data_IF_631337316898
#
_entry.id   IF_631337316898
#
_cell.length_a   1.000
_cell.length_b   1.000
_cell.length_c   1.000
_cell.angle_alpha   90.00
_cell.angle_beta   90.00
_cell.angle_gamma   90.00
#
_symmetry.space_group_name_H-M   'P 1'
#
loop_
_entity.id
_entity.type
_entity.pdbx_description
1 polymer ?
#
# COMPACT_ATOMS: atom_id res chain seq x y z
N UNK A 1 44.57 -1.21 -28.38
CA UNK A 1 42.51 -0.26 -28.57
C UNK A 1 41.74 -1.49 -28.45
N UNK A 2 41.54 -2.06 -27.47
CA UNK A 2 40.60 -2.88 -27.28
C UNK A 2 39.25 -2.54 -26.39
N UNK A 3 38.35 -2.72 -27.23
CA UNK A 3 36.73 -1.60 -26.81
C UNK A 3 36.13 -2.93 -26.35
N UNK A 4 36.35 -2.30 -24.54
CA UNK A 4 35.51 -3.05 -23.71
C UNK A 4 34.43 -3.33 -24.04
N UNK A 5 33.21 -3.77 -24.52
CA UNK A 5 32.50 -3.95 -24.75
C UNK A 5 31.69 -4.15 -23.10
N UNK A 6 30.55 -2.83 -22.30
CA UNK A 6 29.92 -3.02 -21.21
C UNK A 6 28.71 -4.18 -21.50
N UNK A 7 28.79 -5.32 -21.26
CA UNK A 7 27.47 -6.00 -21.10
C UNK A 7 26.72 -5.61 -20.07
N UNK A 8 25.52 -5.31 -20.71
CA UNK A 8 24.25 -4.49 -20.49
C UNK A 8 23.89 -6.14 -19.90
N UNK A 9 23.00 -6.31 -18.73
CA UNK A 9 22.04 -7.68 -18.53
C UNK A 9 20.94 -7.73 -18.71
N UNK A 10 20.28 -8.26 -19.73
CA UNK A 10 19.41 -8.32 -20.00
C UNK A 10 17.98 -8.23 -19.35
N UNK A 11 17.12 -7.43 -19.91
CA UNK A 11 15.64 -7.55 -18.69
C UNK A 11 15.49 -8.46 -17.68
N UNK A 12 15.33 -9.76 -18.08
CA UNK A 12 15.23 -11.47 -17.55
C UNK A 12 16.24 -11.43 -16.34
N UNK A 13 17.34 -11.12 -16.93
CA UNK A 13 18.87 -11.08 -15.91
C UNK A 13 18.51 -10.21 -15.22
N UNK A 14 18.06 -9.30 -14.69
CA UNK A 14 17.53 -8.44 -13.70
C UNK A 14 16.70 -8.71 -13.02
N UNK A 15 15.51 -9.14 -13.82
CA UNK A 15 14.56 -9.82 -12.79
C UNK A 15 14.73 -10.47 -11.94
N UNK A 16 15.58 -12.05 -12.47
CA UNK A 16 15.74 -12.89 -11.92
C UNK A 16 17.06 -12.83 -10.99
N UNK A 17 18.01 -11.80 -11.14
CA UNK A 17 19.07 -11.22 -9.91
C UNK A 17 18.12 -10.76 -8.27
N UNK A 18 17.48 -10.11 -8.79
CA UNK A 18 16.93 -9.10 -7.83
C UNK A 18 15.50 -9.64 -6.78
N UNK A 19 14.65 -10.50 -7.70
CA UNK A 19 13.98 -11.84 -7.46
C UNK A 19 14.28 -12.68 -5.87
N UNK A 20 16.10 -13.40 -6.59
CA UNK A 20 17.14 -13.93 -5.51
C UNK A 20 17.63 -13.16 -4.82
N UNK A 21 17.61 -11.43 -4.58
CA UNK A 21 18.18 -10.96 -3.68
C UNK A 21 16.86 -11.06 -2.66
N UNK A 22 15.41 -10.69 -3.30
CA UNK A 22 14.78 -10.12 -2.44
C UNK A 22 14.13 -11.34 -1.78
N UNK A 23 14.23 -12.52 -1.96
CA UNK A 23 13.66 -14.22 -1.60
C UNK A 23 14.90 -14.71 -0.36
N UNK A 24 16.27 -14.12 -0.11
CA UNK A 24 17.06 -14.26 0.60
C UNK A 24 16.97 -13.19 1.66
N UNK A 25 16.38 -11.92 1.35
CA UNK A 25 16.70 -10.99 2.75
C UNK A 25 15.71 -11.25 3.18
N UNK A 26 14.60 -11.40 2.75
CA UNK A 26 13.24 -11.91 3.62
C UNK A 26 13.45 -13.06 4.74
N UNK A 27 14.63 -13.95 4.66
CA UNK A 27 14.65 -14.76 4.71
C UNK A 27 15.64 -14.50 6.50
N UNK A 28 15.86 -12.92 6.31
CA UNK A 28 17.02 -12.89 7.78
C UNK A 28 16.42 -11.83 8.38
N UNK A 29 15.49 -11.84 9.39
CA UNK A 29 15.33 -10.93 10.25
C UNK A 29 16.56 -9.76 10.81
N UNK A 30 16.69 -9.07 10.25
CA UNK A 30 17.66 -8.19 10.62
C UNK A 30 17.00 -6.87 10.92
N UNK A 31 17.28 -6.04 12.07
CA UNK A 31 16.80 -4.90 12.45
C UNK A 31 17.67 -4.04 12.07
N UNK A 32 17.60 -2.98 11.25
CA UNK A 32 18.34 -1.85 10.67
C UNK A 32 18.10 -0.60 11.23
N UNK A 33 19.41 0.10 11.76
CA UNK A 33 19.15 0.99 12.21
C UNK A 33 19.31 2.17 10.67
N UNK A 34 18.66 3.10 10.30
CA UNK A 34 18.72 3.81 9.10
C UNK A 34 20.07 4.40 9.04
N UNK A 35 20.50 4.87 9.78
CA UNK A 35 21.86 5.65 9.54
C UNK A 35 23.48 5.13 8.63
N UNK A 36 22.86 4.30 8.04
CA UNK A 36 24.59 3.14 7.21
C UNK A 36 23.67 2.10 6.21
N UNK A 37 22.90 2.73 5.04
CA UNK A 37 22.55 1.91 4.05
C UNK A 37 23.64 1.06 3.08
N UNK A 38 24.82 2.55 3.38
CA UNK A 38 25.95 1.61 2.48
C UNK A 38 26.85 0.64 3.17
N UNK A 39 26.72 0.63 4.82
CA UNK A 39 27.49 -0.58 5.63
C UNK A 39 26.60 -1.68 5.69
N UNK A 40 25.34 -1.37 5.41
CA UNK A 40 24.42 -2.37 5.19
C UNK A 40 24.48 -3.53 4.18
N UNK A 41 24.41 -3.00 2.93
CA UNK A 41 24.74 -3.18 1.60
C UNK A 41 25.99 -4.35 1.47
N UNK A 42 27.31 -3.37 2.05
CA UNK A 42 28.54 -3.83 1.90
C UNK A 42 28.72 -4.44 2.89
N UNK A 43 28.22 -4.96 3.95
CA UNK A 43 28.20 -6.49 4.97
C UNK A 43 27.25 -7.84 4.46
N UNK A 44 26.03 -7.23 3.44
CA UNK A 44 25.61 -8.27 2.99
C UNK A 44 26.68 -8.73 2.02
N UNK A 45 26.76 -8.04 0.98
CA UNK A 45 27.67 -8.56 0.21
C UNK A 45 29.14 -9.46 0.28
N UNK A 46 29.58 -8.96 1.35
CA UNK A 46 31.09 -9.16 2.35
C UNK A 46 30.40 -10.68 2.47
N UNK A 47 29.45 -11.10 2.93
CA UNK A 47 28.81 -12.19 3.32
C UNK A 47 28.87 -13.46 2.75
N UNK A 48 28.23 -12.77 1.34
CA UNK A 48 28.04 -13.53 0.30
C UNK A 48 29.17 -14.04 -0.47
N UNK A 49 30.25 -12.73 -0.27
CA UNK A 49 31.66 -13.18 -1.24
C UNK A 49 32.57 -14.08 -0.28
N UNK A 50 32.65 -13.95 1.05
CA UNK A 50 33.70 -14.76 1.73
C UNK A 50 33.21 -16.44 1.76
N UNK A 51 32.08 -16.93 0.93
CA UNK A 51 31.79 -18.29 0.54
C UNK A 51 32.74 -18.28 -1.21
N UNK A 52 33.19 -17.70 -1.76
CA UNK A 52 34.02 -18.22 -2.89
C UNK A 52 35.25 -17.56 -3.16
N UNK A 53 36.23 -18.71 -2.49
CA UNK A 53 37.25 -18.34 -2.81
C UNK A 53 38.64 -17.16 -2.82
N UNK A 54 39.75 -17.54 -2.34
CA UNK A 54 40.79 -16.42 -2.27
C UNK A 54 41.13 -16.27 -3.99
N UNK A 55 41.42 -15.03 -3.98
CA UNK A 55 41.75 -13.76 -5.24
C UNK A 55 41.63 -12.73 -4.45
N UNK A 56 43.01 -11.82 -4.32
CA UNK A 56 43.02 -10.24 -4.12
C UNK A 56 42.48 -9.53 -5.39
N UNK A 57 41.56 -9.62 -5.96
CA UNK A 57 40.95 -8.44 -6.82
C UNK A 57 40.24 -7.29 -6.10
N UNK A 58 40.75 -6.34 -6.71
CA UNK A 58 39.81 -4.82 -6.29
C UNK A 58 38.13 -4.80 -5.93
N UNK A 59 37.83 -4.91 -5.39
CA UNK A 59 36.21 -5.17 -4.93
C UNK A 59 35.44 -3.60 -5.83
N UNK A 60 35.27 -4.28 -7.13
CA UNK A 60 34.57 -3.17 -7.61
C UNK A 60 33.13 -3.32 -7.52
N UNK A 61 32.59 -2.02 -6.70
CA UNK A 61 31.00 -1.85 -6.44
C UNK A 61 29.95 -2.94 -7.53
N UNK A 62 29.70 -3.76 -6.88
CA UNK A 62 28.44 -4.97 -7.95
C UNK A 62 27.63 -4.04 -8.66
N UNK A 63 27.87 -4.32 -9.84
CA UNK A 63 26.40 -3.37 -10.46
C UNK A 63 25.32 -3.64 -10.31
N UNK A 64 24.24 -4.17 -9.17
CA UNK A 64 23.44 -4.02 -8.82
C UNK A 64 23.21 -3.22 -7.58
N UNK A 65 24.06 -2.44 -6.83
CA UNK A 65 24.27 -2.22 -5.84
C UNK A 65 24.80 -0.53 -6.57
N UNK A 66 25.11 -0.31 -7.86
CA UNK A 66 25.29 0.83 -8.40
C UNK A 66 23.50 1.71 -9.21
N UNK A 67 22.66 0.39 -9.69
CA UNK A 67 21.12 0.10 -10.00
C UNK A 67 20.24 0.35 -8.98
N UNK A 68 20.69 0.24 -7.51
CA UNK A 68 19.99 0.20 -5.91
C UNK A 68 20.11 1.63 -6.14
N UNK A 69 21.04 2.23 -6.08
CA UNK A 69 21.43 3.57 -5.14
C UNK A 69 21.17 4.59 -6.21
N UNK A 70 21.11 4.28 -7.65
CA UNK A 70 20.54 4.71 -8.50
C UNK A 70 18.92 4.91 -8.61
N UNK A 71 18.17 4.63 -8.75
CA UNK A 71 17.01 4.28 -8.17
C UNK A 71 16.23 4.41 -6.79
N UNK A 72 17.57 4.65 -5.63
CA UNK A 72 16.87 5.16 -4.39
C UNK A 72 17.08 6.78 -4.34
N UNK A 73 18.18 7.52 -5.54
CA UNK A 73 18.61 8.34 -5.48
C UNK A 73 17.17 9.60 -6.51
N UNK A 74 16.54 8.23 -6.96
CA UNK A 74 15.11 9.04 -7.54
C UNK A 74 14.23 9.34 -6.69
N UNK A 75 14.10 8.69 -5.25
CA UNK A 75 13.16 9.14 -4.78
C UNK A 75 12.87 11.06 -4.60
N UNK A 76 11.32 10.87 -4.77
CA UNK A 76 10.90 12.78 -4.43
C UNK A 76 9.83 12.67 -3.24
N UNK A 77 10.04 13.36 -2.61
CA UNK A 77 9.59 13.80 -1.28
C UNK A 77 7.85 13.46 -1.80
N UNK A 78 6.90 13.07 -0.91
CA UNK A 78 5.82 13.62 -1.04
C UNK A 78 4.97 14.86 -1.57
N UNK A 79 3.60 14.94 -0.99
CA UNK A 79 2.95 16.31 -1.01
C UNK A 79 1.82 15.91 0.20
N UNK A 80 1.46 17.29 0.88
CA UNK A 80 0.76 17.38 1.98
C UNK A 80 0.06 18.41 1.75
N UNK A 81 -1.37 18.42 2.70
CA UNK A 81 -2.38 19.70 3.11
C UNK A 81 -1.43 20.93 3.47
N UNK A 82 -2.53 21.86 3.14
CA UNK A 82 -1.81 23.22 3.95
C UNK A 82 -2.31 24.10 5.19
N UNK A 83 -3.62 23.47 5.01
CA UNK A 83 -4.84 23.73 6.31
C UNK A 83 -6.12 22.67 6.47
N UNK A 84 -6.52 22.60 7.53
CA UNK A 84 -7.25 21.42 8.34
C UNK A 84 -8.55 21.52 7.47
N UNK A 85 -9.58 20.68 7.53
CA UNK A 85 -10.70 20.71 7.05
C UNK A 85 -11.46 19.56 7.85
N UNK A 86 -13.06 20.30 8.15
CA UNK A 86 -13.64 19.38 9.46
C UNK A 86 -12.35 18.06 10.23
N UNK A 87 -12.61 17.09 10.79
CA UNK A 87 -12.01 16.06 11.27
C UNK A 87 -10.40 16.18 10.98
N UNK A 88 -10.12 16.53 9.69
CA UNK A 88 -8.72 16.01 9.17
C UNK A 88 -7.62 17.48 9.99
N UNK A 89 -7.06 16.76 10.04
CA UNK A 89 -5.77 17.96 10.46
C UNK A 89 -5.03 18.17 9.80
N UNK A 90 -4.40 17.39 8.85
CA UNK A 90 -3.85 17.37 7.96
C UNK A 90 -3.76 16.06 7.43
N UNK A 91 -3.12 16.25 6.18
CA UNK A 91 -3.07 14.60 5.47
C UNK A 91 -1.77 14.71 4.36
N UNK A 92 -1.24 13.98 4.05
CA UNK A 92 0.22 14.19 3.21
C UNK A 92 0.12 12.60 1.83
N UNK A 93 0.35 12.60 1.08
CA UNK A 93 0.30 11.23 0.65
C UNK A 93 1.80 11.07 -0.83
N UNK A 94 2.49 9.93 -0.82
CA UNK A 94 3.50 9.64 -1.85
C UNK A 94 2.97 8.33 -2.10
N UNK A 95 3.68 8.53 -3.59
CA UNK A 95 3.36 7.23 -4.27
C UNK A 95 4.85 7.14 -5.45
N UNK A 96 5.26 5.88 -5.55
CA UNK A 96 6.97 5.92 -5.93
C UNK A 96 6.54 4.42 -6.74
N UNK A 97 7.17 4.32 -7.87
CA UNK A 97 7.32 3.13 -8.69
C UNK A 97 8.34 1.68 -8.18
N UNK A 98 8.61 1.96 -6.52
CA UNK A 98 9.69 1.41 -5.83
C UNK A 98 10.68 0.98 -6.94
N UNK A 99 11.63 -0.09 -6.44
CA UNK A 99 12.66 -0.12 -6.96
C UNK A 99 13.16 -1.22 -8.25
N UNK A 100 12.17 -1.86 -8.48
CA UNK A 100 11.72 -3.49 -9.87
C UNK A 100 11.10 -3.32 -10.46
N UNK A 101 10.12 -2.33 -10.22
CA UNK A 101 8.97 -1.70 -11.46
C UNK A 101 9.35 -0.92 -12.23
N UNK A 102 9.66 -0.79 -13.27
CA UNK A 102 9.41 0.41 -14.52
C UNK A 102 8.27 1.58 -14.61
N UNK A 103 7.16 1.19 -14.33
CA UNK A 103 5.75 1.48 -14.19
C UNK A 103 4.99 1.92 -12.89
N UNK A 104 4.75 2.67 -12.67
CA UNK A 104 3.65 2.74 -11.27
C UNK A 104 2.21 2.33 -11.89
N UNK A 105 2.10 1.08 -11.67
CA UNK A 105 0.29 1.41 -11.58
C UNK A 105 -0.52 1.28 -10.60
N UNK A 106 0.44 1.93 -9.73
CA UNK A 106 -0.61 2.33 -8.49
C UNK A 106 -1.16 3.81 -8.95
N UNK A 107 -2.27 3.70 -8.25
CA UNK A 107 -2.93 5.33 -8.33
C UNK A 107 -3.41 6.09 -7.09
N UNK A 108 -3.95 6.89 -7.09
CA UNK A 108 -3.97 7.77 -5.89
C UNK A 108 -5.33 8.81 -6.34
N UNK A 109 -6.54 8.97 -5.11
CA UNK A 109 -6.79 9.77 -5.16
C UNK A 109 -7.43 11.35 -4.04
N UNK A 110 -7.34 12.16 -4.32
CA UNK A 110 -7.27 13.24 -2.73
C UNK A 110 -8.20 14.20 -3.20
N UNK A 111 -9.29 14.17 -2.58
CA UNK A 111 -10.09 15.36 -2.38
C UNK A 111 -10.79 15.84 -1.38
N UNK A 112 -9.92 17.02 -0.65
CA UNK A 112 -10.22 16.90 0.60
C UNK A 112 -11.39 17.86 1.03
N UNK A 113 -11.89 18.64 0.24
CA UNK A 113 -13.68 18.75 0.13
C UNK A 113 -14.19 18.87 -0.74
N UNK A 114 -15.21 17.68 -0.40
CA UNK A 114 -16.35 17.47 -1.82
C UNK A 114 -17.08 18.14 -1.78
N UNK A 115 -17.65 19.65 -2.68
CA UNK A 115 -18.36 20.98 -2.46
C UNK A 115 -19.58 20.01 -3.13
N UNK A 116 -20.81 20.33 -2.85
CA UNK A 116 -22.22 20.61 -3.28
C UNK A 116 -22.41 20.63 -4.48
N UNK A 117 -22.44 19.50 -5.43
CA UNK A 117 -22.93 20.06 -6.50
C UNK A 117 -24.28 21.15 -6.67
N UNK A 118 -23.80 21.55 -8.02
CA UNK A 118 -24.95 22.79 -8.36
C UNK A 118 -26.80 22.71 -8.25
N UNK A 119 -26.94 21.22 -8.63
CA UNK A 119 -28.21 20.91 -8.87
C UNK A 119 -28.93 20.14 -7.77
N UNK A 120 -28.29 19.93 -6.37
CA UNK A 120 -28.24 19.13 -5.64
C UNK A 120 -29.42 19.73 -4.62
N UNK A 121 -30.42 18.85 -4.80
CA UNK A 121 -32.06 18.87 -4.04
C UNK A 121 -31.71 18.97 -2.54
N UNK A 122 -30.77 18.73 -2.14
CA UNK A 122 -30.24 17.67 -0.40
C UNK A 122 -29.49 19.73 0.12
N UNK A 123 -30.77 19.84 1.44
CA UNK A 123 -30.80 20.96 2.22
C UNK A 123 -29.82 21.33 3.19
N UNK A 124 -29.19 19.97 3.51
CA UNK A 124 -27.77 20.37 4.35
C UNK A 124 -26.93 18.97 3.66
N UNK A 125 -25.36 20.24 3.62
CA UNK A 125 -24.52 18.80 2.87
C UNK A 125 -23.08 19.16 3.74
N UNK A 126 -23.36 17.57 4.10
CA UNK A 126 -22.42 17.65 4.89
C UNK A 126 -20.41 18.20 4.74
N UNK A 127 -19.82 18.07 5.66
CA UNK A 127 -18.34 18.18 5.32
C UNK A 127 -17.79 17.10 5.23
N UNK A 128 -17.05 16.86 3.73
CA UNK A 128 -16.39 15.66 3.42
C UNK A 128 -15.67 15.65 2.33
N UNK A 129 -14.31 14.89 2.90
CA UNK A 129 -13.47 14.58 2.10
C UNK A 129 -13.18 12.97 1.73
N UNK A 130 -12.16 12.82 0.42
CA UNK A 130 -12.09 11.43 0.00
C UNK A 130 -11.05 11.29 0.08
N UNK A 131 -10.41 9.92 0.41
CA UNK A 131 -9.05 9.86 -0.01
C UNK A 131 -8.92 8.37 -0.74
N UNK A 132 -8.46 7.66 -1.51
CA UNK A 132 -8.46 6.55 -2.36
C UNK A 132 -6.83 6.08 -2.94
N UNK A 133 -6.67 4.77 -2.39
CA UNK A 133 -5.59 4.18 -3.35
C UNK A 133 -5.95 3.14 -4.17
N UNK A 134 -5.34 3.21 -5.84
CA UNK A 134 -5.99 2.01 -6.41
C UNK A 134 -4.56 1.46 -6.62
N UNK A 135 -4.63 0.03 -6.68
CA UNK A 135 -3.58 -0.63 -6.36
C UNK A 135 -3.58 -1.66 -8.00
N UNK A 136 -3.20 -1.11 -9.27
CA UNK A 136 -2.85 -1.23 -10.47
C UNK A 136 -2.45 -2.99 -10.36
N UNK A 137 -2.69 -3.60 -11.56
CA UNK A 137 -1.67 -5.17 -11.96
C UNK A 137 -2.42 -4.95 -13.07
N UNK A 138 -1.48 -5.50 -13.97
CA UNK A 138 -1.65 -6.15 -15.30
C UNK A 138 -1.85 -4.92 -16.04
N UNK A 139 -1.42 -3.79 -15.74
CA UNK A 139 -1.28 -2.78 -16.62
C UNK A 139 -2.29 -1.51 -15.73
N UNK A 140 -2.34 -0.27 -15.82
CA UNK A 140 -2.55 0.94 -15.23
C UNK A 140 -3.83 1.32 -15.58
N UNK A 141 -4.47 0.85 -16.53
CA UNK A 141 -5.12 1.39 -16.98
C UNK A 141 -6.89 1.51 -15.85
N UNK A 142 -6.92 0.30 -14.94
CA UNK A 142 -7.99 -0.02 -13.99
C UNK A 142 -7.88 0.87 -13.23
N UNK A 143 -6.36 1.08 -12.84
CA UNK A 143 -6.31 2.27 -11.70
C UNK A 143 -6.38 3.52 -11.87
N UNK A 144 -6.60 4.03 -13.04
CA UNK A 144 -6.48 5.14 -14.22
C UNK A 144 -7.63 5.31 -13.63
N UNK A 145 -8.55 4.55 -14.72
CA UNK A 145 -10.06 4.67 -14.52
C UNK A 145 -10.84 4.96 -13.15
N UNK A 146 -10.76 4.48 -12.38
CA UNK A 146 -11.22 4.30 -10.92
C UNK A 146 -10.92 5.55 -10.34
N UNK A 147 -9.29 6.15 -10.64
CA UNK A 147 -9.28 7.41 -9.79
C UNK A 147 -9.90 8.46 -10.72
N UNK A 148 -9.95 8.49 -12.13
CA UNK A 148 -10.22 9.71 -12.69
C UNK A 148 -12.47 9.45 -12.70
N UNK A 149 -12.83 8.41 -12.23
CA UNK A 149 -14.61 8.68 -12.60
C UNK A 149 -14.76 8.37 -11.08
N UNK A 150 -13.81 7.87 -10.12
CA UNK A 150 -14.67 7.54 -8.58
C UNK A 150 -15.54 8.92 -8.10
N UNK A 151 -15.09 10.05 -7.97
CA UNK A 151 -15.99 11.30 -7.19
C UNK A 151 -17.23 11.45 -8.13
N UNK A 152 -17.07 11.13 -9.51
CA UNK A 152 -18.74 11.71 -10.15
C UNK A 152 -19.08 10.71 -10.25
N UNK A 153 -18.66 9.01 -10.14
CA UNK A 153 -19.53 8.04 -9.90
C UNK A 153 -20.24 8.19 -8.31
N UNK A 154 -19.42 9.03 -7.65
CA UNK A 154 -20.31 8.67 -6.29
C UNK A 154 -20.87 10.10 -6.21
N UNK A 155 -20.89 11.22 -6.86
CA UNK A 155 -21.82 12.59 -6.40
C UNK A 155 -22.85 12.15 -7.38
N UNK A 156 -23.14 11.15 -8.59
CA UNK A 156 -24.02 10.81 -9.04
C UNK A 156 -24.92 9.50 -8.45
N UNK A 157 -24.39 8.62 -7.41
CA UNK A 157 -25.00 7.73 -6.89
C UNK A 157 -26.65 8.64 -5.80
N UNK A 158 -27.59 7.82 -6.07
CA UNK A 158 -28.92 7.86 -6.21
C UNK A 158 -28.87 8.38 -4.13
N UNK A 159 -28.06 7.24 -3.74
CA UNK A 159 -28.21 7.67 -2.24
C UNK A 159 -27.48 8.31 -1.46
N UNK A 160 -26.32 8.75 -2.30
CA UNK A 160 -25.57 9.95 -2.07
C UNK A 160 -26.24 11.03 -1.77
N UNK A 161 -26.04 11.70 -0.89
CA UNK A 161 -25.39 11.80 0.28
C UNK A 161 -26.02 10.98 2.01
N UNK A 162 -26.96 10.70 1.81
CA UNK A 162 -28.17 10.11 2.32
C UNK A 162 -27.53 8.87 3.19
N UNK A 163 -27.73 7.73 2.52
CA UNK A 163 -26.77 6.58 2.82
C UNK A 163 -25.24 6.22 2.40
N UNK A 164 -24.58 6.62 3.18
CA UNK A 164 -22.86 6.27 2.59
C UNK A 164 -22.55 4.83 1.95
N UNK A 165 -23.09 4.37 3.15
CA UNK A 165 -22.11 2.78 3.10
C UNK A 165 -23.18 2.41 1.14
N UNK A 166 -24.41 2.45 1.14
CA UNK A 166 -24.87 1.65 -0.26
C UNK A 166 -24.41 2.79 -1.07
N UNK A 167 -24.14 4.32 -0.69
CA UNK A 167 -23.44 5.04 -1.87
C UNK A 167 -21.89 4.44 -2.33
N UNK A 168 -21.37 3.86 -1.15
CA UNK A 168 -20.10 3.25 -1.84
C UNK A 168 -20.17 1.97 -2.54
N UNK A 169 -20.90 1.05 -1.98
CA UNK A 169 -20.75 0.22 -3.00
C UNK A 169 -21.39 0.37 -4.34
N UNK A 170 -22.75 0.67 -4.34
CA UNK A 170 -23.32 1.67 -5.53
C UNK A 170 -22.19 1.56 -6.40
N UNK A 171 -21.38 2.96 -5.99
CA UNK A 171 -20.19 3.24 -6.89
C UNK A 171 -19.36 2.32 -7.34
N UNK A 172 -18.85 1.32 -6.13
CA UNK A 172 -17.95 0.65 -6.70
C UNK A 172 -18.67 -0.58 -7.87
N UNK A 173 -19.52 -1.11 -7.50
CA UNK A 173 -19.86 -1.86 -8.63
C UNK A 173 -20.25 -0.97 -10.00
N UNK A 174 -21.07 -0.02 -9.66
CA UNK A 174 -20.60 0.85 -10.93
C UNK A 174 -20.05 0.90 -11.66
N UNK A 175 -18.77 1.34 -11.68
CA UNK A 175 -17.31 1.29 -11.80
C UNK A 175 -16.79 0.28 -12.49
N UNK A 176 -16.99 -0.93 -12.08
CA UNK A 176 -16.71 -2.33 -11.79
C UNK A 176 -17.04 -2.71 -13.38
N UNK A 177 -18.83 -2.47 -13.30
CA UNK A 177 -19.77 -2.92 -14.68
C UNK A 177 -19.31 -1.57 -15.87
N UNK A 178 -18.87 -0.72 -15.62
CA UNK A 178 -18.77 0.59 -16.42
C UNK A 178 -16.97 0.31 -17.21
N UNK A 179 -16.39 -0.50 -16.68
CA UNK A 179 -15.23 -0.42 -16.74
C UNK A 179 -15.56 -1.71 -18.03
N UNK A 180 -15.83 -2.89 -17.20
CA UNK A 180 -16.32 -3.62 -18.04
C UNK A 180 -16.91 -3.84 -19.86
N UNK A 181 -18.08 -2.51 -19.62
CA UNK A 181 -19.00 -2.52 -20.80
C UNK A 181 -17.70 -1.53 -21.99
N UNK A 182 -16.88 -0.86 -21.26
CA UNK A 182 -15.80 0.24 -21.77
C UNK A 182 -14.71 -0.44 -22.59
N UNK A 183 -14.21 -1.42 -22.07
CA UNK A 183 -12.73 -1.69 -22.41
C UNK A 183 -13.12 -3.35 -22.55
N UNK A 184 -14.06 -4.25 -22.42
CA UNK A 184 -14.43 -5.98 -22.57
C UNK A 184 -15.86 -6.46 -22.94
N UNK A 185 -16.08 -5.19 -23.33
CA UNK A 185 -17.54 -5.70 -24.52
C UNK A 185 -17.92 -6.86 -24.72
N UNK A 186 -16.58 -7.73 -25.65
CA UNK A 186 -15.90 -8.66 -25.78
C UNK A 186 -15.21 -9.60 -25.11
N UNK A 187 -16.09 -10.33 -24.54
CA UNK A 187 -15.02 -11.12 -22.95
C UNK A 187 -14.21 -12.15 -23.85
N UNK A 188 -14.31 -12.52 -25.18
CA UNK A 188 -13.40 -13.43 -25.70
C UNK A 188 -11.93 -12.56 -25.95
N UNK A 189 -12.28 -11.47 -26.52
CA UNK A 189 -11.19 -10.46 -27.11
C UNK A 189 -11.22 -9.30 -26.15
N UNK A 190 -10.87 -9.20 -24.60
CA UNK A 190 -10.36 -8.46 -24.05
C UNK A 190 -9.47 -7.24 -24.57
N UNK A 191 -9.79 -6.11 -24.49
CA UNK A 191 -9.09 -4.75 -25.11
C UNK A 191 -8.03 -4.58 -23.91
N UNK A 192 -8.98 -4.47 -22.41
CA UNK A 192 -7.46 -4.31 -21.70
C UNK A 192 -7.96 -5.45 -20.18
N UNK A 193 -6.82 -6.26 -19.83
CA UNK A 193 -6.94 -7.17 -18.81
C UNK A 193 -6.75 -6.91 -17.67
N UNK A 194 -6.18 -5.36 -17.40
CA UNK A 194 -5.87 -4.61 -16.36
C UNK A 194 -6.72 -5.02 -14.88
N UNK A 195 -6.66 -4.57 -13.73
CA UNK A 195 -7.04 -4.73 -12.66
C UNK A 195 -6.58 -3.72 -11.49
N UNK A 196 -7.47 -3.78 -10.91
CA UNK A 196 -6.92 -3.33 -8.91
C UNK A 196 -8.02 -3.29 -8.37
N UNK A 197 -6.81 -3.61 -7.25
CA UNK A 197 -7.70 -2.75 -5.77
C UNK A 197 -8.15 -1.57 -5.41
N UNK A 198 -8.78 -1.83 -4.62
CA UNK A 198 -9.76 -0.05 -4.30
C UNK A 198 -9.74 -0.13 -2.93
N UNK A 199 -8.87 1.21 -2.11
CA UNK A 199 -8.90 1.19 -0.99
C UNK A 199 -9.43 2.28 -0.58
N UNK A 200 -10.99 3.07 -0.07
CA UNK A 200 -11.45 4.38 0.28
C UNK A 200 -11.85 4.47 0.94
N UNK A 201 -11.40 6.05 1.56
CA UNK A 201 -11.49 6.64 3.06
C UNK A 201 -12.39 8.02 2.71
N UNK A 202 -13.68 7.84 2.97
CA UNK A 202 -14.80 8.83 2.77
C UNK A 202 -15.28 9.44 4.30
N UNK A 203 -15.01 10.18 4.77
CA UNK A 203 -14.90 11.40 5.80
C UNK A 203 -15.83 12.13 5.53
N UNK A 204 -17.26 12.02 6.77
CA UNK A 204 -18.46 12.46 6.53
C UNK A 204 -18.87 13.35 7.96
N UNK A 205 -18.24 14.82 8.19
CA UNK A 205 -18.28 15.13 9.34
C UNK A 205 -17.82 14.25 10.47
N UNK A 206 -17.83 13.57 11.23
CA UNK A 206 -17.26 13.34 12.12
C UNK A 206 -17.01 11.42 12.11
N UNK A 207 -17.66 11.51 10.96
CA UNK A 207 -17.35 9.44 10.79
C UNK A 207 -17.00 9.13 9.51
N UNK A 208 -15.80 8.80 9.97
CA UNK A 208 -14.95 7.62 8.83
C UNK A 208 -15.69 6.03 8.19
N UNK A 209 -15.99 6.31 7.15
CA UNK A 209 -16.26 5.30 6.25
C UNK A 209 -15.17 4.56 5.48
N UNK A 210 -14.89 3.43 5.70
CA UNK A 210 -13.95 3.03 4.48
C UNK A 210 -13.97 1.46 3.84
N UNK A 211 -14.00 2.27 2.52
CA UNK A 211 -14.38 0.46 1.60
C UNK A 211 -13.06 0.09 1.23
N UNK A 212 -13.25 -0.86 1.25
CA UNK A 212 -11.90 -2.08 0.71
C UNK A 212 -12.39 -2.82 -0.19
N UNK A 213 -11.51 -3.48 -1.10
CA UNK A 213 -11.51 -4.12 -2.11
C UNK A 213 -9.79 -4.44 -2.63
N UNK A 214 -9.98 -5.69 -2.44
CA UNK A 214 -8.21 -6.29 -2.28
C UNK A 214 -7.15 -6.29 -1.07
N UNK A 215 -6.04 -5.94 -1.25
CA UNK A 215 -4.98 -6.09 -0.05
C UNK A 215 -4.38 -4.82 -0.02
N UNK A 216 -5.15 -4.38 0.12
CA UNK A 216 -4.31 -2.92 0.07
C UNK A 216 -5.04 -2.43 1.51
N UNK A 217 -4.36 -1.66 2.70
CA UNK A 217 -4.34 -1.96 3.72
C UNK A 217 -4.67 -0.34 4.70
N UNK A 218 -5.89 0.10 5.76
CA UNK A 218 -5.80 0.96 6.32
C UNK A 218 -5.51 0.56 8.02
N UNK A 219 -4.42 1.41 8.74
CA UNK A 219 -4.43 0.87 10.03
C UNK A 219 -4.97 2.27 10.70
N UNK A 220 -5.34 2.18 12.29
CA UNK A 220 -5.46 3.72 12.87
C UNK A 220 -4.51 3.33 13.69
N UNK A 221 -3.75 4.58 13.98
CA UNK A 221 -2.64 4.69 15.55
C UNK A 221 -3.57 5.39 16.15
N UNK A 222 -3.81 5.04 17.59
CA UNK A 222 -4.26 5.67 18.80
C UNK A 222 -3.59 5.86 20.07
N UNK A 223 -4.12 6.61 20.92
CA UNK A 223 -3.20 6.67 22.12
C UNK A 223 -2.02 7.43 21.90
N UNK A 224 -1.63 7.96 21.25
CA UNK A 224 0.02 8.61 20.98
C UNK A 224 0.72 7.62 20.62
N UNK A 225 0.18 6.55 19.56
CA UNK A 225 1.17 5.33 19.16
C UNK A 225 0.64 4.28 19.85
N UNK A 226 0.34 4.14 21.66
CA UNK A 226 0.42 3.27 22.20
C UNK A 226 -0.26 1.72 21.92
N UNK A 227 -1.24 2.43 20.88
CA UNK A 227 -1.86 1.33 20.14
C UNK A 227 -2.22 1.80 18.84
N UNK A 228 -2.73 0.26 18.25
CA UNK A 228 -3.16 0.86 16.82
C UNK A 228 -4.04 -0.77 16.77
N UNK A 229 -5.22 -0.14 15.30
CA UNK A 229 -5.79 -0.77 15.02
C UNK A 229 -6.17 -1.37 13.31
N UNK A 230 -5.89 -1.94 12.57
CA UNK A 230 -6.16 -2.42 11.51
C UNK A 230 -7.74 -2.51 11.53
N UNK A 231 -8.40 -1.51 10.31
CA UNK A 231 -9.57 -1.11 10.23
C UNK A 231 -10.01 -2.46 8.68
N UNK A 232 -9.57 -2.14 7.78
CA UNK A 232 -9.65 -3.35 6.92
C UNK A 232 -8.81 -4.21 6.60
N UNK A 233 -9.22 -5.65 6.39
CA UNK A 233 -9.09 -6.56 5.95
C UNK A 233 -8.70 -7.35 4.82
N UNK A 234 -7.45 -7.57 4.52
CA UNK A 234 -6.98 -8.43 3.16
C UNK A 234 -7.82 -8.40 1.99
N UNK A 235 -8.32 -9.14 1.03
CA UNK A 235 -9.08 -10.08 0.19
C UNK A 235 -7.57 -10.55 -0.41
N UNK A 236 -6.97 -11.63 0.81
CA UNK A 236 -6.13 -12.57 -0.03
C UNK A 236 -6.35 -13.79 -0.10
N UNK A 237 -5.98 -15.04 -0.78
CA UNK A 237 -6.34 -16.06 -0.86
C UNK A 237 -6.02 -17.17 0.45
N UNK A 238 -5.29 -16.64 1.53
CA UNK A 238 -5.00 -16.92 2.85
C UNK A 238 -5.64 -16.18 4.15
N UNK A 239 -6.71 -15.42 3.40
CA UNK A 239 -7.65 -15.79 4.77
C UNK A 239 -8.57 -16.62 4.23
N UNK A 240 -9.03 -17.03 5.57
CA UNK A 240 -9.83 -17.88 6.23
C UNK A 240 -11.01 -17.46 5.37
N UNK A 241 -12.05 -16.33 5.36
CA UNK A 241 -13.17 -16.66 4.86
C UNK A 241 -13.25 -16.46 3.13
N UNK A 242 -12.05 -15.87 2.32
CA UNK A 242 -11.61 -15.98 0.93
C UNK A 242 -11.19 -17.12 0.43
N UNK A 243 -10.48 -17.88 1.56
CA UNK A 243 -10.07 -19.59 1.27
C UNK A 243 -11.54 -20.31 0.70
N UNK A 244 -12.44 -19.79 2.41
CA UNK A 244 -13.65 -20.88 2.09
C UNK A 244 -14.50 -20.25 0.55
N UNK A 245 -14.21 -19.13 0.50
CA UNK A 245 -15.16 -18.75 -0.99
C UNK A 245 -14.39 -19.47 -1.95
N UNK A 246 -13.62 -19.19 -2.06
CA UNK A 246 -13.21 -19.43 -3.21
C UNK A 246 -12.81 -21.19 -3.84
N UNK A 247 -12.83 -21.61 -2.34
CA UNK A 247 -12.72 -23.13 -2.84
C UNK A 247 -14.28 -23.97 -2.61
N UNK A 248 -15.44 -23.20 -2.28
CA UNK A 248 -16.81 -23.06 -2.32
C UNK A 248 -17.10 -22.50 -4.45
N UNK A 249 -16.93 -21.91 -4.73
CA UNK A 249 -16.80 -20.86 -5.60
C UNK A 249 -16.48 -22.59 -7.04
N UNK A 250 -15.64 -23.54 -6.51
CA UNK A 250 -15.06 -24.31 -7.46
C UNK A 250 -13.12 -24.21 -7.53
N UNK A 251 -12.92 -23.05 -7.35
CA UNK A 251 -11.36 -22.88 -7.04
C UNK A 251 -10.41 -23.81 -6.65
N UNK A 252 -9.07 -23.40 -6.91
CA UNK A 252 -8.34 -23.97 -5.78
C UNK A 252 -7.10 -22.67 -5.47
N UNK A 253 -6.71 -23.11 -4.52
CA UNK A 253 -5.92 -22.66 -3.70
C UNK A 253 -4.15 -23.04 -3.67
N UNK A 254 -3.05 -22.41 -3.80
CA UNK A 254 -2.10 -22.71 -4.32
C UNK A 254 -0.81 -21.97 -3.74
N UNK A 255 0.66 -22.78 -3.53
CA UNK A 255 1.58 -22.06 -2.92
C UNK A 255 2.39 -21.71 -3.85
N UNK A 256 2.63 -20.52 -4.21
CA UNK A 256 4.16 -20.19 -5.28
C UNK A 256 5.32 -20.53 -4.91
N UNK A 257 5.91 -21.24 -5.37
CA UNK A 257 7.65 -21.48 -4.32
C UNK A 257 8.69 -20.73 -5.34
N UNK A 258 8.02 -19.83 -5.81
CA UNK A 258 9.18 -18.99 -6.78
C UNK A 258 9.79 -19.72 -8.26
N UNK A 259 9.36 -20.90 -8.57
CA UNK A 259 10.18 -21.17 -9.24
C UNK A 259 9.87 -20.80 -10.70
N UNK A 260 10.98 -20.01 -11.69
CA UNK A 260 10.89 -19.30 -12.76
C UNK A 260 9.86 -19.53 -13.74
N UNK A 261 9.64 -21.65 -13.70
CA UNK A 261 9.68 -22.19 -14.47
C UNK A 261 8.52 -22.59 -14.11
N UNK A 262 7.03 -21.89 -14.21
CA UNK A 262 5.85 -21.98 -13.44
C UNK A 262 5.44 -23.38 -14.04
N UNK A 263 6.20 -24.77 -13.24
CA UNK A 263 5.16 -26.07 -13.63
C UNK A 263 4.39 -25.97 -12.13
N UNK A 264 2.82 -26.20 -12.66
CA UNK A 264 1.38 -26.45 -12.03
C UNK A 264 2.01 -27.70 -11.49
N UNK A 265 2.36 -28.67 -12.20
CA UNK A 265 2.56 -29.73 -11.37
C UNK A 265 3.37 -30.11 -9.90
N UNK A 266 4.41 -28.34 -10.29
CA UNK A 266 5.48 -28.63 -8.60
C UNK A 266 4.64 -27.71 -8.01
N UNK A 267 3.80 -26.83 -7.88
CA UNK A 267 3.23 -26.02 -7.16
C UNK A 267 2.36 -27.22 -6.15
N UNK A 268 2.41 -26.15 -4.81
CA UNK A 268 1.48 -27.58 -3.50
C UNK A 268 0.41 -26.24 -3.39
N UNK A 269 -0.61 -27.44 -4.11
CA UNK A 269 -2.06 -27.52 -3.94
C UNK A 269 -2.90 -27.42 -2.99
N UNK A 270 -3.24 -26.69 -2.21
CA UNK A 270 -3.91 -27.03 -0.96
C UNK A 270 -5.34 -27.50 -1.17
N UNK A 271 -5.65 -28.47 -0.84
CA UNK A 271 -6.81 -29.63 -0.29
C UNK A 271 -7.28 -29.73 -0.20
N UNK A 272 -7.40 -28.93 1.47
CA UNK A 272 -7.90 -28.82 2.88
C UNK A 272 -7.47 -27.79 3.81
N UNK A 273 -8.54 -27.91 4.84
CA UNK A 273 -8.71 -26.96 5.76
C UNK A 273 -7.33 -26.93 6.65
N UNK A 274 -6.77 -28.51 6.59
CA UNK A 274 -6.00 -28.73 7.55
C UNK A 274 -4.12 -28.75 6.79
N UNK A 275 -4.73 -28.61 5.86
CA UNK A 275 -3.39 -28.12 5.01
C UNK A 275 -3.21 -26.78 5.21
N UNK A 276 -4.19 -25.86 4.74
CA UNK A 276 -4.37 -24.44 4.93
C UNK A 276 -3.62 -23.99 6.23
N UNK A 277 -4.31 -24.53 6.99
CA UNK A 277 -3.55 -24.23 8.56
C UNK A 277 -2.41 -24.20 8.92
N UNK A 278 -1.56 -25.43 8.42
CA UNK A 278 -0.43 -25.75 8.51
C UNK A 278 0.47 -24.90 7.50
N UNK A 279 -0.08 -23.88 6.41
CA UNK A 279 0.87 -23.10 5.99
C UNK A 279 0.82 -21.51 6.19
N UNK A 280 -0.60 -21.13 6.75
CA UNK A 280 -0.50 -20.11 7.53
C UNK A 280 0.08 -19.33 8.34
N UNK A 281 1.35 -20.57 9.08
CA UNK A 281 2.19 -19.60 9.91
C UNK A 281 3.32 -19.58 9.47
N UNK A 282 3.69 -19.65 7.95
CA UNK A 282 4.69 -19.01 7.60
C UNK A 282 4.24 -17.83 6.45
N UNK A 283 4.82 -16.86 7.09
CA UNK A 283 4.57 -15.33 6.39
C UNK A 283 5.33 -15.31 5.17
N UNK A 284 6.22 -16.27 5.02
CA UNK A 284 6.80 -15.60 3.40
C UNK A 284 6.30 -16.23 2.64
N UNK A 285 5.25 -17.21 2.77
CA UNK A 285 4.59 -17.90 1.51
C UNK A 285 3.53 -17.06 0.82
N UNK A 286 3.60 -16.95 -0.35
CA UNK A 286 2.67 -16.18 -1.44
C UNK A 286 1.46 -17.74 -1.97
N UNK A 287 0.73 -16.98 -1.83
CA UNK A 287 -0.89 -17.92 -1.89
C UNK A 287 -1.36 -17.49 -3.18
N UNK A 288 -1.90 -18.47 -4.10
CA UNK A 288 -2.92 -17.76 -5.50
C UNK A 288 -3.59 -18.39 -5.83
N UNK A 289 -4.60 -18.27 -6.86
CA UNK A 289 -5.86 -18.66 -7.01
C UNK A 289 -5.79 -18.77 -8.55
N UNK A 290 -5.84 -20.77 -8.66
CA UNK A 290 -5.94 -21.44 -10.15
C UNK A 290 -7.51 -21.00 -10.08
N UNK A 291 -7.76 -20.98 -11.74
CA UNK A 291 -6.73 -20.98 -12.33
C UNK A 291 -6.39 -19.55 -12.64
N UNK A 292 -6.71 -18.27 -11.86
CA UNK A 292 -6.40 -16.98 -12.72
C UNK A 292 -4.89 -16.45 -12.25
N UNK A 293 -4.53 -17.38 -11.35
CA UNK A 293 -2.64 -16.67 -11.13
C UNK A 293 -2.87 -15.41 -9.90
N UNK A 294 -3.59 -15.31 -9.36
CA UNK A 294 -3.30 -13.94 -8.41
C UNK A 294 -3.31 -14.66 -7.57
N UNK A 295 -1.81 -13.62 -6.53
CA UNK A 295 -2.68 -13.13 -5.16
C UNK A 295 -3.24 -12.34 -4.10
N UNK A 296 -4.21 -11.91 -5.44
CA UNK A 296 -5.45 -11.42 -4.69
C UNK A 296 -6.46 -12.00 -4.40
N UNK A 297 -7.25 -11.94 -3.64
CA UNK A 297 -9.26 -12.56 -4.12
C UNK A 297 -9.73 -11.30 -4.31
N UNK A 298 -10.19 -9.88 -4.29
CA UNK A 298 -10.72 -9.09 -4.11
C UNK A 298 -9.82 -8.14 -5.61
N UNK A 299 -10.76 -8.02 -6.60
CA UNK A 299 -10.28 -6.60 -7.57
C UNK A 299 -10.93 -6.16 -8.32
N UNK A 300 -11.39 -4.47 -8.74
CA UNK A 300 -12.24 -4.37 -9.81
C UNK A 300 -11.29 -4.72 -11.03
N UNK A 301 -11.91 -4.41 -12.19
CA UNK A 301 -11.42 -5.52 -13.75
C UNK A 301 -11.35 -6.49 -13.46
N UNK A 302 -9.68 -6.62 -14.08
CA UNK A 302 -9.23 -7.85 -14.47
C UNK A 302 -10.05 -9.36 -14.90
N UNK A 303 -10.60 -8.88 -15.51
CA UNK A 303 -11.42 -9.49 -17.01
C UNK A 303 -11.11 -11.47 -17.12
N UNK A 304 -9.58 -11.54 -16.89
CA UNK A 304 -8.83 -12.86 -17.27
C UNK A 304 -9.08 -13.71 -15.50
N UNK A 305 -9.17 -12.92 -14.89
CA UNK A 305 -9.76 -13.80 -13.48
C UNK A 305 -11.00 -13.94 -13.39
N UNK A 306 -12.16 -13.59 -13.73
CA UNK A 306 -13.48 -13.31 -13.96
C UNK A 306 -14.47 -14.51 -14.57
N UNK A 307 -14.16 -14.09 -16.37
CA UNK A 307 -14.75 -14.66 -17.29
C UNK A 307 -14.50 -15.78 -17.84
N UNK A 308 -16.06 -16.66 -17.67
CA UNK A 308 -15.93 -18.24 -17.56
C UNK A 308 -15.33 -18.29 -19.67
N UNK A 309 -15.50 -17.73 -20.50
CA UNK A 309 -14.94 -17.43 -21.89
C UNK A 309 -13.60 -17.48 -21.62
N UNK A 310 -12.72 -17.23 -20.99
CA UNK A 310 -11.09 -16.57 -20.56
C UNK A 310 -10.41 -17.84 -19.44
N UNK A 311 -11.36 -19.22 -19.41
CA UNK A 311 -11.35 -20.12 -18.65
C UNK A 311 -11.24 -19.73 -16.64
N UNK A 312 -11.90 -18.68 -16.41
CA UNK A 312 -11.67 -18.55 -14.93
C UNK A 312 -12.74 -18.98 -14.41
N UNK A 313 -12.57 -19.34 -12.93
CA UNK A 313 -13.61 -19.92 -12.31
C UNK A 313 -14.51 -18.78 -12.01
N UNK A 314 -15.71 -18.62 -11.98
CA UNK A 314 -16.67 -16.92 -11.52
C UNK A 314 -16.45 -17.05 -9.86
N UNK A 315 -16.33 -16.17 -9.15
CA UNK A 315 -16.79 -16.05 -7.69
C UNK A 315 -15.46 -16.12 -7.19
N UNK A 316 -14.38 -17.16 -7.97
CA UNK A 316 -12.93 -16.70 -7.04
C UNK A 316 -12.50 -15.51 -7.22
N UNK A 317 -12.32 -14.48 -8.35
CA UNK A 317 -12.23 -13.22 -7.73
C UNK A 317 -13.70 -12.34 -7.44
N UNK A 318 -13.57 -11.32 -6.53
CA UNK A 318 -14.93 -10.40 -6.24
C UNK A 318 -14.54 -8.93 -6.02
N UNK A 319 -15.07 -8.34 -6.29
CA UNK A 319 -15.79 -7.27 -6.32
C UNK A 319 -16.29 -6.35 -5.80
N UNK A 320 -16.75 -7.22 -5.09
CA UNK A 320 -17.80 -6.82 -3.47
C UNK A 320 -16.75 -6.32 -2.66
N UNK A 321 -17.41 -4.80 -1.88
CA UNK A 321 -16.20 -4.16 -1.09
C UNK A 321 -16.87 -4.21 0.03
N UNK A 322 -16.17 -4.38 0.65
CA UNK A 322 -16.20 -4.56 2.95
C UNK A 322 -16.80 -3.37 3.30
N UNK A 323 -16.95 -2.33 4.09
CA UNK A 323 -17.23 -1.53 4.65
C UNK A 323 -16.81 -1.41 6.08
N UNK A 324 -16.08 -0.83 6.10
CA UNK A 324 -16.46 -0.52 8.05
C UNK A 324 -16.25 1.32 8.18
N UNK A 325 -17.01 1.65 9.40
CA UNK A 325 -17.82 2.85 9.68
C UNK A 325 -17.03 2.78 11.31
N UNK A 326 -16.78 4.06 11.81
CA UNK A 326 -16.79 4.10 13.21
C UNK A 326 -16.69 5.67 13.04
N UNK A 327 -16.58 6.37 14.45
CA UNK A 327 -16.46 7.74 14.20
C UNK A 327 -14.96 8.12 14.83
N UNK A 328 -14.86 9.37 14.59
CA UNK A 328 -13.56 10.02 15.52
C UNK A 328 -14.02 10.79 16.65
N UNK A 329 -12.83 10.19 17.69
CA UNK A 329 -12.64 10.77 18.73
C UNK A 329 -11.01 11.26 19.26
N UNK A 330 -11.04 11.85 20.06
CA UNK A 330 -9.86 12.35 20.74
C UNK A 330 -8.62 11.95 21.17
N UNK A 331 -8.81 9.90 21.04
CA UNK A 331 -7.35 9.16 20.90
C UNK A 331 -7.20 8.51 19.68
N UNK A 332 -7.95 8.97 18.53
CA UNK A 332 -7.86 8.51 17.35
C UNK A 332 -6.22 9.46 17.02
N UNK A 333 -5.36 8.97 16.07
CA UNK A 333 -4.03 10.18 15.91
C UNK A 333 -3.87 10.42 14.75
N UNK A 334 -3.75 9.36 13.62
CA UNK A 334 -3.65 9.25 12.29
C UNK A 334 -4.37 7.94 11.70
N UNK A 335 -4.40 7.87 10.24
CA UNK A 335 -5.10 6.79 9.62
C UNK A 335 -3.65 6.54 8.44
N UNK A 336 -3.14 5.10 8.35
CA UNK A 336 -2.11 4.72 7.69
C UNK A 336 -3.29 4.09 6.42
N UNK A 337 -3.29 4.66 4.71
CA UNK A 337 -3.42 3.50 3.99
C UNK A 337 -2.30 3.50 2.92
N UNK A 338 -2.60 2.27 2.80
CA UNK A 338 -1.21 2.07 1.49
C UNK A 338 -1.21 0.57 0.90
N UNK A 339 -0.81 0.58 -0.02
CA UNK A 339 -0.73 -0.44 -1.03
C UNK A 339 0.24 -2.05 -0.49
N UNK A 340 -0.75 -3.13 -0.98
CA UNK A 340 0.34 -3.94 -0.41
C UNK A 340 2.36 -4.10 -0.62
N UNK A 341 2.33 -3.07 -1.60
CA UNK A 341 4.07 -3.06 -1.58
C UNK A 341 4.68 -2.68 -0.47
N UNK A 342 3.47 -1.73 0.82
CA UNK A 342 3.81 -1.35 1.54
C UNK A 342 4.41 -2.45 2.82
N UNK A 343 2.67 -3.75 2.99
CA UNK A 343 2.39 -4.35 3.60
C UNK A 343 3.37 -5.47 3.63
N UNK A 344 3.39 -5.98 2.52
CA UNK A 344 4.15 -7.44 2.31
C UNK A 344 5.68 -6.79 3.12
N UNK A 345 6.26 -5.80 3.45
CA UNK A 345 7.61 -5.53 3.62
C UNK A 345 7.16 -5.03 4.84
N UNK A 346 6.57 -4.46 5.75
CA UNK A 346 6.38 -3.83 6.65
C UNK A 346 5.31 -4.10 7.79
N UNK A 347 5.44 -4.56 8.77
CA UNK A 347 4.14 -4.90 9.96
C UNK A 347 3.60 -4.18 10.00
N UNK A 348 2.31 -4.29 10.63
CA UNK A 348 1.35 -2.94 11.20
C UNK A 348 1.81 -2.16 12.63
N UNK A 349 2.82 -3.30 13.03
CA UNK A 349 3.80 -2.36 13.91
C UNK A 349 4.78 -1.60 13.84
N UNK A 350 5.71 -1.69 12.28
CA UNK A 350 6.53 -1.11 11.86
C UNK A 350 5.99 0.08 11.40
N UNK A 351 4.97 0.01 10.55
CA UNK A 351 4.42 1.08 9.99
C UNK A 351 3.78 2.16 11.12
N UNK A 352 2.94 1.77 12.22
CA UNK A 352 3.08 2.62 13.40
C UNK A 352 4.13 3.12 13.93
N UNK A 353 5.27 2.51 13.87
CA UNK A 353 6.66 2.44 14.55
C UNK A 353 7.23 4.02 13.90
N UNK A 354 7.13 3.72 12.65
CA UNK A 354 8.01 4.54 11.56
C UNK A 354 7.31 5.88 11.43
N UNK A 355 5.86 5.85 11.40
CA UNK A 355 5.18 7.31 11.52
C UNK A 355 5.62 7.87 12.57
N UNK A 356 5.22 7.33 13.86
CA UNK A 356 5.58 8.12 15.64
C UNK A 356 7.33 8.07 15.55
N UNK A 357 8.25 7.66 14.78
CA UNK A 357 9.32 8.16 14.70
C UNK A 357 9.49 9.01 14.33
N UNK A 358 8.85 9.39 13.05
CA UNK A 358 8.99 10.71 11.94
C UNK A 358 8.81 12.08 12.93
N UNK A 359 7.31 11.70 14.14
CA UNK A 359 6.36 12.72 14.69
C UNK A 359 7.58 12.97 15.77
N UNK A 360 8.40 11.96 16.26
CA UNK A 360 9.17 12.07 17.56
C UNK A 360 10.42 13.05 17.16
N UNK A 361 10.97 12.99 16.06
CA UNK A 361 12.17 13.46 15.53
C UNK A 361 11.99 14.75 14.68
N UNK A 362 10.94 15.22 15.04
CA UNK A 362 10.81 17.05 15.12
C UNK A 362 11.34 17.99 16.01
N UNK A 363 12.13 17.13 17.16
CA UNK A 363 12.32 17.68 18.74
C UNK A 363 12.91 18.28 18.60
N UNK A 364 13.48 20.09 18.12
CA UNK A 364 13.76 21.05 18.06
C UNK A 364 13.46 21.97 17.73
N UNK A 365 12.47 22.24 16.92
CA UNK A 365 11.60 23.12 16.12
C UNK A 365 10.57 24.05 16.78
N UNK A 366 10.87 25.07 16.87
CA UNK A 366 10.06 26.23 17.83
C UNK A 366 8.36 25.81 17.84
N UNK A 367 7.67 25.65 16.18
CA UNK A 367 7.04 25.59 15.88
C UNK A 367 6.78 24.24 15.11
N UNK A 368 5.85 23.18 15.65
CA UNK A 368 5.35 21.81 14.81
C UNK A 368 4.39 22.37 13.71
N UNK A 369 4.91 22.54 12.29
CA UNK A 369 3.63 21.95 11.20
C UNK A 369 3.18 21.00 11.20
N UNK A 370 1.62 20.58 11.47
CA UNK A 370 1.27 18.84 11.41
C UNK A 370 1.43 18.27 9.77
N UNK A 371 1.47 19.52 8.55
CA UNK A 371 1.28 18.87 7.76
C UNK A 371 2.64 18.34 7.26
N UNK A 372 3.92 19.24 7.46
CA UNK A 372 5.20 18.76 7.39
C UNK A 372 5.22 17.51 8.55
N UNK A 373 4.81 17.18 9.37
CA UNK A 373 4.67 15.88 10.20
C UNK A 373 4.31 14.64 9.67
N UNK A 374 3.23 14.82 9.03
CA UNK A 374 2.36 14.15 7.81
C UNK A 374 3.13 13.40 6.53
N UNK A 375 4.04 14.67 6.31
CA UNK A 375 4.64 14.32 4.77
C UNK A 375 5.94 13.58 5.22
N UNK A 376 6.67 13.84 6.57
CA UNK A 376 7.37 13.08 6.98
C UNK A 376 7.55 11.89 7.41
N UNK A 377 6.19 11.55 7.59
CA UNK A 377 5.36 9.71 8.41
C UNK A 377 5.68 9.06 6.90
N UNK A 378 4.94 10.16 5.83
CA UNK A 378 4.85 9.22 4.59
C UNK A 378 5.87 9.03 3.84
N UNK A 379 7.33 9.96 3.61
CA UNK A 379 8.33 9.67 3.07
C UNK A 379 9.35 9.10 3.77
N UNK A 380 9.10 8.88 5.13
CA UNK A 380 10.19 7.49 5.99
C UNK A 380 9.25 6.08 5.62
N UNK A 381 8.06 6.03 5.52
CA UNK A 381 7.35 4.44 5.31
C UNK A 381 7.56 4.27 3.98
N UNK A 382 7.98 5.20 3.09
CA UNK A 382 8.23 4.90 1.79
C UNK A 382 9.79 4.70 1.61
N UNK A 383 10.69 4.83 2.34
CA UNK A 383 12.14 4.51 2.74
C UNK A 383 12.11 3.91 3.55
N UNK A 384 11.46 3.01 4.35
CA UNK A 384 11.91 2.19 5.13
C UNK A 384 10.96 0.77 4.31
N UNK A 385 10.22 1.41 3.41
CA UNK A 385 9.89 0.00 2.40
C UNK A 385 10.52 -0.06 0.96
N UNK A 386 11.85 0.82 0.86
CA UNK A 386 12.78 0.75 -0.19
C UNK A 386 14.22 0.14 0.69
N UNK A 387 14.43 0.49 1.83
CA UNK A 387 15.60 -0.34 2.76
C UNK A 387 15.21 -1.58 2.79
N UNK A 388 14.04 -2.10 3.38
CA UNK A 388 13.53 -3.63 3.23
C UNK A 388 13.46 -4.14 1.96
N UNK A 389 14.12 -3.70 0.92
CA UNK A 389 13.97 -4.22 -0.48
C UNK A 389 12.01 -4.48 -1.19
N UNK A 390 11.24 -3.56 -0.76
CA UNK A 390 9.85 -4.06 -1.50
C UNK A 390 9.96 -4.37 -2.97
N UNK A 391 9.36 -4.76 -3.41
CA UNK A 391 9.84 -5.70 -5.11
C UNK A 391 8.06 -4.67 -5.74
N UNK A 392 7.71 -4.01 -5.17
CA UNK A 392 6.34 -3.61 -5.95
C UNK A 392 6.55 -1.81 -5.78
N UNK A 393 5.06 -1.42 -6.53
CA UNK A 393 4.98 -0.13 -6.12
C UNK A 393 4.51 0.24 -4.71
N UNK A 394 5.06 1.56 -4.42
CA UNK A 394 5.04 2.06 -3.18
C UNK A 394 3.70 3.38 -3.19
N UNK A 395 2.60 3.27 -2.41
CA UNK A 395 1.48 4.33 -2.65
C UNK A 395 1.23 4.30 -0.68
N UNK A 396 1.41 5.40 -0.45
CA UNK A 396 0.72 5.69 1.45
C UNK A 396 0.47 7.23 1.32
N UNK A 397 -1.00 6.76 2.15
CA UNK A 397 -1.60 8.13 2.81
C UNK A 397 -1.80 8.23 3.87
N UNK A 398 -1.32 9.72 4.81
CA UNK A 398 -1.92 9.84 5.87
C UNK A 398 -2.82 10.81 6.38
N UNK A 399 -3.62 10.01 7.17
CA UNK A 399 -4.90 11.61 7.33
C UNK A 399 -4.67 11.59 9.20
N UNK A 400 -4.08 12.50 9.17
CA UNK A 400 -3.79 12.89 10.78
C UNK A 400 -5.48 13.89 11.38
N UNK A 401 -5.56 13.26 12.32
CA UNK A 401 -6.61 13.13 13.10
C UNK A 401 -6.44 14.25 14.71
N UNK A 402 -7.43 14.31 15.56
CA UNK A 402 -7.54 15.29 16.48
C UNK A 402 -6.71 14.83 17.60
N UNK A 403 -6.27 13.22 17.42
CA UNK A 403 -4.95 12.64 18.58
C UNK A 403 -3.76 13.32 17.94
N UNK A 404 -3.31 13.40 17.09
CA UNK A 404 -1.92 13.76 16.61
C UNK A 404 -1.85 15.53 16.84
N UNK A 405 -3.03 16.41 16.42
CA UNK A 405 -2.73 17.38 16.73
C UNK A 405 -2.71 17.89 18.50
N UNK A 406 -3.48 16.80 18.85
CA UNK A 406 -3.48 17.73 20.32
C UNK A 406 -2.24 16.70 20.78
N UNK A 407 -1.29 15.90 20.47
CA UNK A 407 -0.06 15.10 21.30
C UNK A 407 0.57 16.57 20.85
N UNK A 408 0.95 17.03 19.28
CA UNK A 408 1.98 18.00 19.05
C UNK A 408 1.72 18.90 19.86
N UNK A 409 0.72 19.28 19.83
CA UNK A 409 0.54 20.99 21.06
C UNK A 409 0.71 20.91 22.57
N UNK A 410 0.36 19.42 22.84
CA UNK A 410 0.97 19.00 24.38
C UNK A 410 2.55 18.68 24.52
N UNK A 411 3.57 18.27 23.39
CA UNK A 411 4.77 18.47 23.14
C UNK A 411 5.22 19.83 23.20
N UNK A 412 4.99 20.91 22.00
CA UNK A 412 4.78 22.11 22.52
C UNK A 412 5.52 22.60 23.59
N UNK A 413 4.12 22.68 24.09
CA UNK A 413 3.75 23.60 25.75
C UNK A 413 4.61 23.10 26.75
N UNK A 414 5.13 21.29 26.49
CA UNK A 414 6.18 21.30 27.17
C UNK A 414 6.93 21.56 27.22
N UNK A 415 8.08 22.10 26.15
CA UNK A 415 9.09 22.12 25.43
C UNK A 415 9.57 23.71 25.77
N UNK A 416 8.54 24.49 26.02
CA UNK A 416 8.44 26.14 26.14
C UNK A 416 8.49 26.15 27.72
N UNK A 417 7.90 25.51 28.63
CA UNK A 417 7.88 25.26 30.00
C UNK A 417 9.35 24.91 30.11
N UNK A 418 9.80 23.56 30.01
CA UNK A 418 11.30 23.52 30.20
C UNK A 418 12.13 24.11 30.08
N UNK A 419 11.95 25.24 28.74
CA UNK A 419 12.74 26.60 28.19
C UNK A 419 13.36 27.58 29.38
N UNK A 420 11.92 28.02 29.73
CA UNK A 420 11.37 29.10 30.91
C UNK A 420 12.02 28.69 32.25
N UNK A 421 11.81 27.12 32.55
CA UNK A 421 12.73 27.21 33.95
C UNK A 421 14.15 26.98 33.64
N UNK A 422 14.51 26.69 32.26
CA UNK A 422 16.33 26.84 32.00
C UNK A 422 16.62 28.16 32.76
N UNK A 423 15.84 29.23 31.67
CA UNK A 423 16.23 30.68 31.71
C UNK A 423 16.38 31.36 32.99
N UNK A 424 15.31 31.39 34.01
CA UNK A 424 14.89 31.33 35.14
C UNK A 424 16.04 30.73 36.36
N UNK A 425 16.49 29.52 35.80
CA UNK A 425 17.60 29.02 36.61
C UNK A 425 19.13 29.82 36.49
N UNK A 426 19.12 30.48 35.33
CA UNK A 426 20.35 30.26 35.38
C UNK A 426 20.36 32.31 35.70
N UNK A 427 19.62 32.97 36.17
CA UNK A 427 19.70 34.07 36.84
C UNK A 427 19.28 33.89 38.53
#
# INVERSE_FOLDING_TARGET
MERHEKKTLSKQEKRSFIKRIGSRMVKRKVSINVCNADLFLTKIMSNTLNRTSNSTEEIKTPLSLEIFKKEYDKFQPGECSQKPFGIIKSYAYNTYHGLIKEENEDKYLIVPHIKKPTNGNVRTWPKMSLFGIFDGHGGESCANYLKDNFLSCLLEDKNFPVDIKLSLQGTLERLETDFHKKFNSDEKNPRDVSGSCALIALIVDNKIYLANIGDSRAILSLENGTKYRPITIDHKPNNPKEYERIIKAGGKVYIDNDDPIRDINKVIIINNEKEFDAHLKDPEVVYRIYPCDLAVSGTIGGVKAKSKELNAVPGCISSNCEIFVFDNNNSNDFIIMGCDGIYDCLSNKDLVDTAWFAVNKLGKEKKYDINKVSLDMCNMIIKNSMDKLSADNLTVIIIGLDGLEKYLHNKINKEKIGNMIKENSKE
#
